data_IF_779235862731
#
_entry.id   IF_779235862731
#
_cell.length_a   1.000
_cell.length_b   1.000
_cell.length_c   1.000
_cell.angle_alpha   90.00
_cell.angle_beta   90.00
_cell.angle_gamma   90.00
#
_symmetry.space_group_name_H-M   'P 1'
#
loop_
_entity.id
_entity.type
_entity.pdbx_description
1 polymer ?
#
# COMPACT_ATOMS: atom_id res chain seq x y z
N UNK A 1 10.98 20.50 6.65
CA UNK A 1 9.63 19.62 6.15
C UNK A 1 9.38 19.04 7.10
N UNK A 2 7.78 18.94 7.64
CA UNK A 2 7.48 18.19 8.55
C UNK A 2 7.39 16.93 8.44
N UNK A 3 8.14 15.19 8.82
CA UNK A 3 7.70 14.54 8.34
C UNK A 3 6.42 13.33 8.71
N UNK A 4 5.97 12.91 7.81
CA UNK A 4 4.66 12.15 7.87
C UNK A 4 4.77 11.01 8.82
N UNK A 5 3.81 11.27 9.42
CA UNK A 5 3.44 9.99 10.65
C UNK A 5 2.94 9.18 10.35
N UNK A 6 2.10 8.90 9.41
CA UNK A 6 1.46 7.84 8.81
C UNK A 6 0.32 7.75 9.92
N UNK A 7 -0.66 8.57 10.47
CA UNK A 7 -1.55 8.33 11.89
C UNK A 7 -2.64 8.63 11.10
N UNK A 8 -3.88 8.09 11.47
CA UNK A 8 -5.12 8.34 11.22
C UNK A 8 -5.85 9.44 12.18
N UNK A 9 -6.25 10.34 11.72
CA UNK A 9 -6.82 11.66 12.13
C UNK A 9 -6.06 12.77 12.38
N UNK A 10 -4.26 12.66 12.21
CA UNK A 10 -3.45 13.65 12.11
C UNK A 10 -2.93 13.93 10.53
N UNK A 11 -2.04 13.32 9.81
CA UNK A 11 -1.79 13.28 8.72
C UNK A 11 -2.34 12.81 7.18
N UNK A 12 -3.31 12.04 8.26
CA UNK A 12 -4.09 10.80 7.41
C UNK A 12 -5.43 10.88 7.69
N UNK A 13 -6.71 10.97 6.68
CA UNK A 13 -8.11 11.17 6.62
C UNK A 13 -8.69 9.63 6.11
N UNK A 14 -9.58 9.64 6.47
CA UNK A 14 -10.38 8.08 6.58
C UNK A 14 -10.78 7.96 5.23
N UNK A 15 -10.85 8.68 4.05
CA UNK A 15 -10.79 8.75 2.32
C UNK A 15 -9.13 8.17 1.93
N UNK A 16 -7.94 7.83 2.82
CA UNK A 16 -7.12 7.85 2.23
C UNK A 16 -6.82 6.44 1.95
N UNK A 17 -6.37 6.06 0.65
CA UNK A 17 -5.77 4.18 0.46
C UNK A 17 -4.95 3.87 1.49
N UNK A 18 -5.21 2.59 2.17
CA UNK A 18 -4.47 1.77 3.04
C UNK A 18 -3.56 1.41 1.85
N UNK A 19 -3.92 0.92 0.65
CA UNK A 19 -3.06 0.14 0.01
C UNK A 19 -2.52 1.14 -1.32
N UNK A 20 -1.62 1.33 -1.35
CA UNK A 20 -1.05 2.18 -2.81
C UNK A 20 -2.05 1.51 -4.07
N UNK A 21 -2.20 1.98 -4.85
CA UNK A 21 -2.82 1.99 -5.77
C UNK A 21 -1.27 1.21 -7.06
N UNK A 22 -1.50 -0.11 -8.11
CA UNK A 22 -0.39 -0.57 -8.75
C UNK A 22 -1.13 -0.46 -10.52
N UNK A 23 -0.15 0.65 -10.78
CA UNK A 23 -0.34 0.98 -12.11
C UNK A 23 0.69 0.15 -13.23
N UNK A 24 -0.09 -0.15 -14.22
CA UNK A 24 0.54 -0.40 -15.67
C UNK A 24 2.04 -0.13 -15.55
N UNK A 25 1.90 0.92 -15.29
CA UNK A 25 3.36 1.37 -15.54
C UNK A 25 4.46 1.27 -14.50
N UNK A 26 4.00 0.88 -13.07
CA UNK A 26 4.99 0.40 -12.55
C UNK A 26 5.06 -0.89 -12.46
N UNK A 27 4.23 -1.63 -13.59
CA UNK A 27 4.70 -2.85 -13.62
C UNK A 27 5.70 -3.15 -14.95
N UNK A 28 5.67 -2.60 -15.82
CA UNK A 28 6.04 -1.96 -17.09
C UNK A 28 7.46 -2.00 -16.80
N UNK A 29 8.13 -0.66 -15.94
CA UNK A 29 8.90 -0.19 -14.82
C UNK A 29 9.94 -1.85 -14.41
N UNK A 30 9.08 -2.05 -13.52
CA UNK A 30 9.61 -2.98 -12.64
C UNK A 30 10.12 -4.62 -13.91
N UNK A 31 9.58 -4.75 -14.97
CA UNK A 31 10.10 -5.96 -15.95
C UNK A 31 10.95 -5.53 -16.69
N UNK A 32 10.74 -3.67 -17.18
CA UNK A 32 12.35 -3.02 -17.62
C UNK A 32 13.19 -3.11 -16.52
N UNK A 33 13.28 -3.04 -15.42
CA UNK A 33 14.38 -3.11 -14.47
C UNK A 33 15.32 -4.19 -14.53
N UNK A 34 13.96 -5.24 -13.87
CA UNK A 34 14.76 -6.16 -13.12
C UNK A 34 14.51 -7.49 -14.26
N UNK A 35 13.95 -7.83 -14.88
CA UNK A 35 14.40 -8.94 -16.27
C UNK A 35 14.55 -8.94 -17.71
N UNK A 36 15.73 -9.40 -17.77
CA UNK A 36 16.81 -9.49 -19.04
C UNK A 36 15.60 -9.89 -20.30
N UNK A 37 15.12 -11.37 -19.86
CA UNK A 37 13.94 -11.63 -21.26
C UNK A 37 12.51 -11.44 -20.23
N UNK A 38 11.46 -10.82 -21.66
CA UNK A 38 10.08 -10.55 -21.19
C UNK A 38 9.10 -11.39 -21.29
N UNK A 39 8.77 -11.93 -20.80
CA UNK A 39 7.74 -13.14 -21.02
C UNK A 39 6.35 -13.26 -20.02
N UNK A 40 5.60 -14.11 -20.37
CA UNK A 40 4.18 -13.54 -19.42
C UNK A 40 4.43 -14.17 -18.09
N UNK A 41 5.19 -15.46 -17.72
CA UNK A 41 5.83 -15.26 -16.81
C UNK A 41 6.40 -14.76 -16.05
N UNK A 42 7.64 -13.53 -16.78
CA UNK A 42 8.14 -12.66 -15.57
C UNK A 42 7.59 -11.21 -15.37
N UNK A 43 6.86 -11.13 -16.67
CA UNK A 43 5.12 -9.89 -16.45
C UNK A 43 4.92 -10.09 -14.71
N UNK A 44 4.17 -11.88 -14.66
CA UNK A 44 3.36 -12.02 -13.74
C UNK A 44 4.11 -11.87 -12.37
N UNK A 45 5.05 -12.51 -12.35
CA UNK A 45 6.22 -12.59 -11.18
C UNK A 45 6.35 -11.06 -10.84
N UNK A 46 7.02 -10.51 -11.33
CA UNK A 46 6.93 -8.55 -11.14
C UNK A 46 5.62 -8.38 -10.46
N UNK A 47 4.27 -8.11 -11.12
CA UNK A 47 3.52 -7.82 -10.20
C UNK A 47 2.93 -8.48 -8.96
N UNK A 48 3.38 -9.58 -8.55
CA UNK A 48 3.46 -10.58 -7.44
C UNK A 48 4.19 -9.63 -6.54
N UNK A 49 5.48 -9.66 -7.07
CA UNK A 49 6.56 -8.83 -6.32
C UNK A 49 5.88 -7.43 -5.43
N UNK A 50 5.60 -6.46 -6.37
CA UNK A 50 5.27 -5.59 -6.50
C UNK A 50 3.93 -5.36 -5.45
N UNK A 51 2.81 -6.52 -5.95
CA UNK A 51 2.03 -6.37 -5.05
C UNK A 51 2.04 -7.14 -3.53
N UNK A 52 2.87 -8.14 -3.22
CA UNK A 52 3.73 -8.39 -1.92
C UNK A 52 4.33 -7.44 -1.03
N UNK A 53 5.30 -6.46 -1.64
CA UNK A 53 5.75 -5.29 -1.33
C UNK A 53 4.43 -4.30 -0.51
N UNK A 54 3.40 -3.81 -1.57
CA UNK A 54 2.76 -3.00 -1.09
C UNK A 54 1.71 -3.38 0.10
N UNK A 55 1.26 -5.05 -0.05
CA UNK A 55 0.73 -5.67 1.30
C UNK A 55 1.26 -5.27 2.75
N UNK A 56 2.80 -5.88 2.23
CA UNK A 56 3.68 -5.56 3.53
C UNK A 56 3.91 -3.79 4.24
N UNK A 57 3.67 -2.62 3.16
CA UNK A 57 3.53 -1.66 3.64
C UNK A 57 2.16 -1.04 4.18
N UNK A 58 1.06 -1.84 3.48
CA UNK A 58 -0.29 -1.15 4.41
C UNK A 58 -0.35 -2.40 5.20
N UNK A 59 0.12 -3.47 5.57
CA UNK A 59 -0.37 -4.10 7.08
C UNK A 59 0.49 -3.15 7.97
N UNK A 60 1.84 -2.87 8.03
CA UNK A 60 2.33 -2.11 9.10
C UNK A 60 1.46 -0.86 9.07
N UNK A 61 1.28 0.30 7.97
CA UNK A 61 0.29 0.96 7.93
C UNK A 61 -0.84 0.60 8.88
N UNK A 62 -1.77 -0.19 8.42
CA UNK A 62 -2.82 -0.86 9.06
C UNK A 62 -2.38 -0.76 10.88
N UNK A 63 -1.61 -1.83 11.21
CA UNK A 63 -1.29 -2.09 12.56
C UNK A 63 -0.90 -0.78 13.26
N UNK A 64 -0.08 -0.07 12.54
CA UNK A 64 -0.14 1.62 13.21
C UNK A 64 -1.13 2.31 13.79
N UNK A 65 -2.26 1.95 13.16
CA UNK A 65 -3.58 2.89 13.18
C UNK A 65 -4.71 1.69 13.71
N UNK A 66 -4.73 0.45 14.35
CA UNK A 66 -5.39 -0.24 14.38
C UNK A 66 -6.41 0.27 15.55
N UNK A 67 -5.70 0.89 16.58
CA UNK A 67 -6.58 1.84 17.47
C UNK A 67 -7.55 2.75 16.95
N UNK A 68 -6.70 3.37 16.21
CA UNK A 68 -7.19 4.48 16.24
C UNK A 68 -8.49 4.54 15.28
N UNK A 69 -8.46 3.37 13.87
CA UNK A 69 -8.97 2.58 13.41
C UNK A 69 -10.52 2.04 14.81
N UNK A 70 -10.12 1.51 15.16
CA UNK A 70 -11.42 0.86 16.17
C UNK A 70 -11.83 1.73 17.03
N UNK A 71 -11.06 3.34 17.99
CA UNK A 71 -11.47 4.31 17.90
C UNK A 71 -12.81 4.83 17.03
N UNK A 72 -12.32 5.43 16.08
CA UNK A 72 -13.34 6.02 15.23
C UNK A 72 -14.57 4.72 14.53
N UNK A 73 -14.80 3.84 14.61
CA UNK A 73 -15.77 2.44 14.54
C UNK A 73 -16.59 2.24 15.38
N UNK A 74 -16.10 3.21 16.51
CA UNK A 74 -17.21 2.57 17.40
C UNK A 74 -17.76 3.84 17.70
N UNK A 75 -17.83 5.28 17.42
CA UNK A 75 -18.14 6.20 17.25
C UNK A 75 -19.75 6.47 16.54
N UNK A 76 -20.85 6.29 17.29
CA UNK A 76 -22.21 6.48 16.60
C UNK A 76 -22.37 5.02 16.86
N UNK A 77 -21.91 3.69 17.60
CA UNK A 77 -22.54 3.13 18.28
C UNK A 77 -23.66 3.51 19.45
N UNK A 78 -23.33 4.32 20.06
CA UNK A 78 -24.37 4.79 20.79
C UNK A 78 -25.58 5.46 20.36
#
# INVERSE_FOLDING_TARGET
MEERKWVLGDDLAACDNLLDGITFEDVILAVHCNCHVISRETVTKQFFEILEQRLLDMNELLNRNIDKIAEEARKGRE
#
